data_IF_681916681378
#
_entry.id   IF_681916681378
#
_cell.length_a   1.000
_cell.length_b   1.000
_cell.length_c   1.000
_cell.angle_alpha   90.00
_cell.angle_beta   90.00
_cell.angle_gamma   90.00
#
_symmetry.space_group_name_H-M   'P 1'
#
loop_
_entity.id
_entity.type
_entity.pdbx_description
1 polymer ?
#
# COMPACT_ATOMS: atom_id res chain seq x y z
N UNK A 1 -28.54 -13.18 13.74
CA UNK A 1 -26.68 -13.29 12.96
C UNK A 1 -27.33 -15.06 12.36
N UNK A 2 -26.31 -15.08 11.29
CA UNK A 2 -26.88 -16.70 10.59
C UNK A 2 -26.31 -18.04 11.20
N UNK A 3 -24.85 -17.85 12.21
CA UNK A 3 -24.27 -18.51 12.94
C UNK A 3 -25.37 -19.66 13.67
N UNK A 4 -26.79 -18.87 14.10
CA UNK A 4 -27.71 -19.96 14.33
C UNK A 4 -28.38 -20.53 13.84
N UNK A 5 -28.52 -19.95 12.67
CA UNK A 5 -29.57 -20.72 11.61
C UNK A 5 -28.53 -21.74 10.56
N UNK A 6 -27.02 -21.93 10.86
CA UNK A 6 -26.08 -21.91 9.99
C UNK A 6 -26.30 -23.76 10.17
N UNK A 7 -26.56 -23.71 11.70
CA UNK A 7 -26.80 -25.43 12.40
C UNK A 7 -27.81 -26.04 11.89
N UNK A 8 -28.89 -25.42 11.56
CA UNK A 8 -30.15 -26.02 10.62
C UNK A 8 -30.14 -25.55 9.42
N UNK A 9 -29.44 -24.94 8.96
CA UNK A 9 -29.36 -24.32 7.36
C UNK A 9 -28.33 -24.34 6.83
N UNK A 10 -27.47 -25.43 6.46
CA UNK A 10 -26.28 -25.02 6.24
C UNK A 10 -25.99 -24.70 4.85
N UNK A 11 -26.90 -24.54 4.21
CA UNK A 11 -26.79 -23.76 3.03
C UNK A 11 -27.11 -22.69 2.96
N UNK A 12 -27.48 -21.87 3.97
CA UNK A 12 -27.85 -20.00 4.32
C UNK A 12 -26.34 -19.81 5.24
N UNK A 13 -25.58 -20.60 5.72
CA UNK A 13 -24.49 -20.35 5.79
C UNK A 13 -23.55 -20.61 5.12
N UNK A 14 -23.49 -21.09 4.19
CA UNK A 14 -22.43 -20.91 3.41
C UNK A 14 -22.58 -19.87 1.97
N UNK A 15 -24.30 -19.79 1.85
CA UNK A 15 -24.33 -18.37 1.17
C UNK A 15 -23.59 -17.19 1.62
N UNK A 16 -23.99 -17.24 2.95
CA UNK A 16 -23.33 -15.50 3.71
C UNK A 16 -21.83 -15.44 3.54
N UNK A 17 -21.27 -16.71 4.07
CA UNK A 17 -19.53 -16.37 3.83
C UNK A 17 -19.20 -16.43 2.21
N UNK A 18 -19.81 -16.60 0.98
CA UNK A 18 -19.44 -16.80 -0.28
C UNK A 18 -19.89 -15.12 -0.54
N UNK A 19 -21.36 -14.85 -0.23
CA UNK A 19 -21.55 -13.62 -0.43
C UNK A 19 -21.01 -12.68 -0.12
N UNK A 20 -20.72 -12.38 1.38
CA UNK A 20 -20.60 -11.57 2.54
C UNK A 20 -18.84 -11.39 2.56
N UNK A 21 -17.81 -12.86 3.31
CA UNK A 21 -16.61 -12.79 3.81
C UNK A 21 -15.93 -13.16 2.53
N UNK A 22 -16.08 -13.87 2.11
CA UNK A 22 -14.97 -14.12 0.72
C UNK A 22 -15.36 -13.04 -0.46
N UNK A 23 -16.04 -12.18 -0.81
CA UNK A 23 -16.15 -11.04 -1.52
C UNK A 23 -15.25 -10.05 -1.32
N UNK A 24 -15.21 -9.95 0.29
CA UNK A 24 -14.71 -9.04 0.93
C UNK A 24 -13.30 -9.46 0.93
N UNK A 25 -12.68 -10.34 1.23
CA UNK A 25 -11.50 -10.73 0.91
C UNK A 25 -10.84 -10.79 0.04
N UNK A 26 -11.61 -11.29 -0.89
CA UNK A 26 -11.23 -11.02 -2.19
C UNK A 26 -10.51 -9.60 -3.34
N UNK A 27 -11.52 -8.90 -3.05
CA UNK A 27 -11.45 -7.85 -3.34
C UNK A 27 -10.23 -6.96 -2.31
N UNK A 28 -9.85 -7.44 -1.01
CA UNK A 28 -8.66 -6.95 -0.54
C UNK A 28 -7.35 -7.32 -0.90
N UNK A 29 -7.67 -8.67 -1.42
CA UNK A 29 -6.41 -9.54 -1.92
C UNK A 29 -5.71 -9.22 -2.85
N UNK A 30 -7.04 -8.32 -4.06
CA UNK A 30 -6.51 -7.60 -5.18
C UNK A 30 -5.50 -6.48 -5.11
N UNK A 31 -6.39 -5.93 -4.46
CA UNK A 31 -5.80 -4.34 -3.77
C UNK A 31 -4.38 -4.33 -2.77
N UNK A 32 -4.41 -5.62 -2.14
CA UNK A 32 -3.25 -5.76 -1.31
C UNK A 32 -2.03 -6.48 -2.38
N UNK A 33 -2.26 -7.10 -3.40
CA UNK A 33 -1.50 -7.40 -4.71
C UNK A 33 -0.64 -6.55 -5.78
N UNK A 34 -1.28 -5.58 -5.52
CA UNK A 34 -1.24 -4.26 -6.27
C UNK A 34 -0.33 -3.76 -5.17
N UNK A 35 -0.48 -3.16 -3.90
CA UNK A 35 0.41 -2.94 -3.19
C UNK A 35 1.86 -3.47 -3.27
N UNK A 36 1.52 -4.98 -2.85
CA UNK A 36 3.17 -5.36 -3.13
C UNK A 36 3.57 -5.05 -4.10
N UNK A 37 3.54 -5.55 -5.46
CA UNK A 37 3.69 -5.49 -6.88
C UNK A 37 4.52 -4.28 -7.32
N UNK A 38 3.48 -3.00 -6.39
CA UNK A 38 4.48 -1.56 -6.69
C UNK A 38 5.65 -1.48 -5.49
N UNK A 39 5.51 -2.30 -4.82
CA UNK A 39 6.75 -2.76 -3.53
C UNK A 39 6.57 -1.52 -2.34
N UNK A 40 5.19 -0.62 -2.34
CA UNK A 40 4.66 -0.35 -0.56
C UNK A 40 4.32 -1.39 0.69
N UNK A 41 4.05 -2.34 -0.04
CA UNK A 41 4.02 -3.73 1.12
C UNK A 41 5.35 -4.79 0.60
N UNK A 42 5.57 -5.65 1.52
CA UNK A 42 6.35 -6.91 0.96
C UNK A 42 5.12 -8.06 1.88
N UNK A 43 4.37 -8.70 1.11
CA UNK A 43 3.58 -9.99 1.44
C UNK A 43 3.46 -10.78 1.19
N UNK A 44 4.20 -12.23 1.92
CA UNK A 44 4.59 -13.31 0.92
C UNK A 44 2.90 -14.23 0.63
N UNK A 45 2.17 -13.95 1.41
CA UNK A 45 0.79 -14.42 1.28
C UNK A 45 -0.47 -13.65 1.17
N UNK A 46 -0.62 -13.30 0.31
CA UNK A 46 -1.88 -11.69 0.16
C UNK A 46 -3.01 -12.28 1.07
N UNK A 47 -3.60 -13.43 0.44
CA UNK A 47 -4.93 -14.19 0.51
C UNK A 47 -5.04 -13.99 2.28
N UNK A 48 -3.85 -15.16 2.70
CA UNK A 48 -4.14 -15.26 3.95
C UNK A 48 -3.72 -13.68 5.01
N UNK A 49 -2.46 -13.27 4.66
CA UNK A 49 -3.12 -11.64 4.93
C UNK A 49 -4.45 -11.09 5.56
N UNK A 50 -4.78 -10.79 4.04
CA UNK A 50 -6.19 -10.36 3.76
C UNK A 50 -7.52 -11.00 4.40
N UNK A 51 -7.28 -12.19 5.01
CA UNK A 51 -8.36 -12.77 5.98
C UNK A 51 -7.87 -12.62 7.30
N UNK A 52 -6.65 -12.78 8.23
CA UNK A 52 -6.22 -11.91 8.86
C UNK A 52 -6.80 -10.70 9.42
N UNK A 53 -6.49 -9.50 8.55
CA UNK A 53 -6.80 -7.83 8.58
C UNK A 53 -8.55 -7.99 8.70
N UNK A 54 -9.22 -9.07 7.75
CA UNK A 54 -10.68 -8.63 7.88
C UNK A 54 -11.10 -9.20 9.20
N UNK A 55 -10.47 -10.40 9.59
CA UNK A 55 -11.01 -11.04 10.90
C UNK A 55 -10.40 -10.13 12.00
N UNK A 56 -9.46 -9.58 12.36
CA UNK A 56 -8.72 -8.43 13.19
C UNK A 56 -9.69 -7.16 13.14
N UNK A 57 -10.36 -6.60 12.07
CA UNK A 57 -11.13 -5.49 12.35
C UNK A 57 -12.28 -5.52 13.00
N UNK A 58 -13.23 -6.86 13.08
CA UNK A 58 -14.31 -7.16 13.41
C UNK A 58 -13.87 -7.95 14.81
N UNK A 59 -13.18 -8.67 15.06
CA UNK A 59 -13.16 -9.73 16.06
C UNK A 59 -13.10 -9.66 17.34
N UNK A 60 -12.91 -8.82 18.17
CA UNK A 60 -13.51 -8.21 19.26
C UNK A 60 -14.62 -7.53 19.71
N UNK A 61 -15.16 -7.06 18.48
CA UNK A 61 -16.76 -6.40 18.31
C UNK A 61 -17.41 -7.67 17.71
N UNK A 62 -17.21 -8.76 17.59
CA UNK A 62 -18.33 -9.68 16.89
C UNK A 62 -18.50 -10.61 17.72
N UNK A 63 -17.19 -10.96 18.29
CA UNK A 63 -17.43 -12.32 19.62
C UNK A 63 -18.19 -12.19 20.84
N UNK A 64 -18.52 -11.04 21.76
CA UNK A 64 -19.61 -10.77 22.24
C UNK A 64 -21.03 -10.96 21.87
N UNK A 65 -21.38 -10.31 21.00
CA UNK A 65 -22.81 -10.60 20.19
C UNK A 65 -22.88 -11.96 19.25
N UNK A 66 -21.82 -12.73 19.67
CA UNK A 66 -22.01 -13.96 19.42
C UNK A 66 -22.37 -14.94 20.54
N UNK A 67 -22.09 -14.41 21.62
CA UNK A 67 -23.12 -15.16 22.90
C UNK A 67 -24.05 -14.37 23.43
N UNK A 68 -25.03 -13.89 22.88
CA UNK A 68 -26.02 -12.87 22.97
C UNK A 68 -25.81 -11.58 23.34
N UNK A 69 -24.77 -11.00 23.73
CA UNK A 69 -24.68 -9.41 23.79
C UNK A 69 -25.30 -8.72 22.31
N UNK A 70 -26.54 -8.08 23.19
CA UNK A 70 -27.09 -7.19 22.12
C UNK A 70 -26.66 -5.73 21.95
N UNK A 71 -25.64 -5.56 22.93
CA UNK A 71 -24.92 -4.10 23.07
C UNK A 71 -24.59 -3.69 21.45
N UNK A 72 -25.35 -2.96 21.09
CA UNK A 72 -23.83 -2.22 20.23
C UNK A 72 -22.68 -1.64 19.97
N UNK A 73 -21.32 -1.93 19.68
CA UNK A 73 -20.48 -0.98 20.05
C UNK A 73 -20.72 0.13 19.31
N UNK A 74 -19.62 0.71 20.75
CA UNK A 74 -19.87 2.35 20.22
C UNK A 74 -18.87 2.83 19.57
N UNK A 75 -19.03 3.88 18.83
CA UNK A 75 -17.75 4.40 17.88
C UNK A 75 -16.40 4.74 18.03
N UNK A 76 -15.99 4.93 19.61
CA UNK A 76 -14.68 4.67 20.06
C UNK A 76 -14.14 3.41 19.69
N UNK A 77 -15.04 2.39 20.10
CA UNK A 77 -14.54 0.85 20.76
C UNK A 77 -13.95 0.59 18.93
N UNK A 78 -15.14 0.93 17.82
CA UNK A 78 -14.93 0.53 16.35
C UNK A 78 -13.70 1.11 16.13
N UNK A 79 -13.47 2.77 15.98
CA UNK A 79 -12.35 3.11 15.79
C UNK A 79 -11.01 2.96 16.62
N UNK A 80 -11.03 2.18 17.81
CA UNK A 80 -9.66 1.81 18.25
C UNK A 80 -9.76 0.17 17.40
N UNK A 81 -10.55 -0.28 17.56
CA UNK A 81 -10.23 -1.87 17.10
C UNK A 81 -9.59 -1.32 15.45
N UNK A 82 -10.29 -0.92 14.74
CA UNK A 82 -10.02 -0.47 13.68
C UNK A 82 -7.97 -0.09 13.40
N UNK A 83 -8.18 1.04 14.40
CA UNK A 83 -7.04 1.98 14.39
C UNK A 83 -5.62 0.51 14.79
N UNK A 84 -6.34 -0.42 15.40
CA UNK A 84 -5.09 -1.19 16.46
C UNK A 84 -4.49 -2.13 14.91
N UNK A 85 -5.94 -2.59 14.10
CA UNK A 85 -6.12 -3.28 13.57
C UNK A 85 -4.92 -3.15 12.05
N UNK A 86 -4.95 -1.74 11.57
CA UNK A 86 -4.32 -0.95 10.42
C UNK A 86 -2.57 -0.58 11.20
N UNK A 87 -2.71 -0.35 12.26
CA UNK A 87 -1.01 0.13 12.53
C UNK A 87 -0.49 -1.64 12.80
N UNK A 88 -0.78 -2.46 13.10
CA UNK A 88 -0.53 -4.03 13.58
C UNK A 88 -0.40 -4.30 11.91
N UNK A 89 -0.75 -4.00 11.31
CA UNK A 89 -0.67 -4.84 9.87
C UNK A 89 -0.16 -4.14 9.16
N UNK A 90 0.19 -3.10 8.74
CA UNK A 90 1.09 -1.90 8.15
C UNK A 90 2.56 -2.35 9.31
N UNK A 91 2.43 -2.30 10.20
CA UNK A 91 4.01 -2.58 11.15
C UNK A 91 4.44 -4.29 10.66
N UNK A 92 3.84 -5.14 10.30
CA UNK A 92 4.26 -6.34 9.42
C UNK A 92 4.56 -6.32 8.03
N UNK A 93 3.61 -5.65 7.58
CA UNK A 93 3.96 -5.95 5.94
C UNK A 93 4.16 -4.62 5.51
N UNK A 94 4.40 -3.27 6.02
CA UNK A 94 5.40 -2.20 5.41
C UNK A 94 6.70 -2.08 5.15
N UNK A 95 7.07 -1.69 3.77
CA UNK A 95 8.79 -2.16 3.60
C UNK A 95 9.09 -0.62 4.21
N UNK A 96 10.01 -1.07 5.12
CA UNK A 96 11.02 -0.32 5.91
C UNK A 96 11.62 0.36 4.75
N UNK A 97 11.35 1.69 4.79
CA UNK A 97 12.68 2.37 3.62
C UNK A 97 13.73 2.38 4.63
N UNK A 98 14.84 1.74 3.99
CA UNK A 98 16.14 1.74 4.22
C UNK A 98 16.80 3.01 3.91
N UNK A 99 17.70 3.61 4.72
CA UNK A 99 18.24 5.06 4.96
C UNK A 99 19.29 5.12 3.80
N UNK A 100 19.11 4.01 2.10
CA UNK A 100 20.31 3.98 1.14
C UNK A 100 19.29 4.78 -0.08
N UNK A 101 18.04 5.03 0.22
CA UNK A 101 17.26 5.25 -1.30
C UNK A 101 16.97 6.68 -1.05
N UNK A 102 18.21 7.34 0.09
CA UNK A 102 18.05 8.97 0.13
C UNK A 102 19.39 9.00 -0.72
N UNK A 103 20.03 8.50 -1.41
CA UNK A 103 21.49 8.65 -1.73
C UNK A 103 21.13 8.60 -3.80
N UNK A 104 20.25 7.93 -3.64
CA UNK A 104 20.36 7.99 -5.45
C UNK A 104 19.46 8.97 -6.12
N UNK A 105 18.75 9.56 -5.45
CA UNK A 105 17.52 10.36 -6.01
C UNK A 105 18.68 11.84 -6.44
N UNK A 106 19.70 12.55 -5.97
CA UNK A 106 20.56 12.77 -7.23
C UNK A 106 21.55 12.82 -8.08
N UNK A 107 20.46 13.20 -9.32
CA UNK A 107 21.07 13.12 -11.07
C UNK A 107 21.87 13.46 -10.99
N UNK A 108 22.93 13.11 -11.80
CA UNK A 108 24.24 13.83 -12.44
C UNK A 108 23.76 14.61 -13.92
N UNK A 109 24.13 15.84 -13.24
CA UNK A 109 23.92 16.68 -14.84
C UNK A 109 25.03 16.38 -15.69
N UNK A 110 24.18 17.24 -16.56
CA UNK A 110 24.68 17.38 -18.11
C UNK A 110 24.91 15.61 -19.19
N UNK A 111 24.15 15.98 -20.06
CA UNK A 111 24.07 15.17 -21.40
C UNK A 111 24.96 16.26 -22.58
N UNK A 112 25.52 15.29 -23.22
CA UNK A 112 26.87 14.90 -24.15
C UNK A 112 26.45 15.92 -25.39
N UNK A 113 27.35 16.97 -25.55
CA UNK A 113 27.61 17.98 -26.30
C UNK A 113 28.58 17.95 -27.08
N UNK A 114 28.85 16.81 -28.31
CA UNK A 114 29.94 16.55 -29.64
C UNK A 114 29.27 16.13 -30.55
N UNK A 115 28.41 16.91 -31.64
CA UNK A 115 28.79 16.55 -32.86
C UNK A 115 29.56 17.29 -33.26
N UNK A 116 30.86 17.32 -33.90
CA UNK A 116 31.67 18.13 -35.43
C UNK A 116 30.94 17.85 -36.48
N UNK A 117 31.02 19.19 -36.77
CA UNK A 117 32.08 19.11 -37.85
C UNK A 117 33.16 19.86 -38.08
N UNK A 118 34.32 20.04 -38.72
CA UNK A 118 35.52 20.69 -39.04
C UNK A 118 35.39 21.72 -40.14
N UNK A 119 36.13 22.89 -39.72
CA UNK A 119 36.35 23.78 -40.60
C UNK A 119 38.10 24.15 -40.16
N UNK A 120 39.03 23.74 -40.67
CA UNK A 120 40.59 24.87 -40.40
C UNK A 120 40.73 26.27 -41.34
N UNK A 121 41.66 26.22 -40.81
CA UNK A 121 42.11 27.86 -41.03
C UNK A 121 41.58 29.26 -40.26
N UNK A 122 42.42 30.33 -39.56
CA UNK A 122 43.96 30.52 -39.80
C UNK A 122 44.00 31.75 -38.92
N UNK A 123 45.37 31.57 -38.44
CA UNK A 123 46.12 33.12 -37.62
C UNK A 123 45.06 33.80 -36.65
N UNK A 124 45.66 34.05 -35.63
CA UNK A 124 45.95 35.24 -34.86
C UNK A 124 46.26 36.56 -35.96
N UNK A 125 46.45 38.01 -34.82
CA UNK A 125 46.13 38.04 -33.61
C UNK A 125 45.73 39.82 -32.99
N UNK A 126 45.79 40.17 -32.27
CA UNK A 126 45.81 41.33 -31.51
C UNK A 126 44.38 42.30 -32.19
N UNK A 127 43.39 42.89 -31.72
CA UNK A 127 44.01 44.42 -30.61
C UNK A 127 42.95 45.03 -30.25
N UNK A 128 42.89 45.42 -29.23
CA UNK A 128 42.07 46.81 -28.72
C UNK A 128 40.90 46.94 -28.21
N UNK A 129 39.95 47.42 -27.28
CA UNK A 129 39.48 48.81 -26.93
C UNK A 129 37.39 48.54 -27.46
N UNK A 130 37.29 48.46 -25.76
CA UNK A 130 36.10 49.33 -25.36
C UNK A 130 36.62 50.64 -25.35
N UNK A 131 35.04 51.34 -25.09
CA UNK A 131 33.29 51.29 -24.87
C UNK A 131 32.64 51.77 -25.77
N UNK A 132 31.38 52.05 -25.57
CA UNK A 132 30.20 53.11 -25.35
C UNK A 132 29.77 53.79 -26.91
N UNK A 133 28.38 52.87 -27.07
CA UNK A 133 27.42 53.76 -27.00
C UNK A 133 26.09 53.42 -27.11
#
# INVERSE_FOLDING_TARGET
>A
MVIGVAEKLPEIGRAYVQAGQEAGVSRLTEWLSIKDARGELAINDVELAAWQFMIGCHAMLVMPMIFGDETQPDAASIERVVNHAVDSFLSAFARRRRSTDVVEATLPAELPDAQRPAVSAEAAPKSAANPSR
#
